data_IF_987046215351
#
_entry.id   IF_987046215351
#
_cell.length_a   1.000
_cell.length_b   1.000
_cell.length_c   1.000
_cell.angle_alpha   90.00
_cell.angle_beta   90.00
_cell.angle_gamma   90.00
#
_symmetry.space_group_name_H-M   'P 1'
#
loop_
_entity.id
_entity.type
_entity.pdbx_description
1 polymer ?
#
# COMPACT_ATOMS: atom_id res chain seq x y z
N UNK A 1 -5.67 -7.40 4.80
CA UNK A 1 -4.36 -7.18 4.75
C UNK A 1 -4.03 -5.60 5.77
N UNK A 2 -3.02 -5.15 6.30
CA UNK A 2 -2.81 -4.66 6.92
C UNK A 2 -1.89 -3.41 6.15
N UNK A 3 -1.85 -2.59 6.03
CA UNK A 3 -1.07 -1.45 5.01
C UNK A 3 -0.62 -0.18 5.83
N UNK A 4 0.71 0.31 6.13
CA UNK A 4 1.28 0.65 6.32
C UNK A 4 1.81 1.60 5.34
N UNK A 5 1.78 3.12 5.22
CA UNK A 5 2.75 3.67 4.31
C UNK A 5 3.01 4.83 4.77
N UNK A 6 4.67 4.43 4.87
CA UNK A 6 5.42 5.79 5.76
C UNK A 6 6.27 6.59 4.81
N UNK A 7 6.47 7.86 5.00
CA UNK A 7 7.39 8.63 4.17
C UNK A 7 8.37 9.26 4.48
N UNK A 8 9.66 8.79 3.92
CA UNK A 8 11.04 9.44 4.56
C UNK A 8 11.22 10.80 4.08
N UNK A 9 10.57 11.60 4.70
CA UNK A 9 10.95 13.26 4.35
C UNK A 9 9.88 13.71 3.43
N UNK A 10 8.68 12.84 3.02
CA UNK A 10 7.37 13.43 2.00
C UNK A 10 6.25 13.37 2.90
N UNK A 11 5.37 14.15 2.74
CA UNK A 11 3.67 14.24 3.18
C UNK A 11 3.73 13.18 1.71
N UNK A 12 2.56 11.95 2.60
CA UNK A 12 1.65 11.17 1.51
C UNK A 12 0.28 11.76 1.45
N UNK A 13 0.82 12.67 0.04
CA UNK A 13 -0.41 13.01 -0.32
C UNK A 13 -2.00 11.71 -0.36
N UNK A 14 -3.66 11.76 -0.92
CA UNK A 14 -3.91 11.33 -0.57
C UNK A 14 -4.20 10.52 -2.03
N UNK A 15 -3.61 11.43 -3.43
CA UNK A 15 -3.22 10.59 -4.44
C UNK A 15 -2.45 9.54 -4.37
N UNK A 16 -1.44 9.36 -3.72
CA UNK A 16 -0.46 8.64 -3.95
C UNK A 16 -1.13 7.34 -2.85
N UNK A 17 -1.85 7.89 -1.64
CA UNK A 17 -2.18 6.59 -1.27
C UNK A 17 -3.30 6.14 -1.97
N UNK A 18 -3.78 6.39 -3.09
CA UNK A 18 -4.78 5.64 -3.55
C UNK A 18 -4.27 5.01 -4.52
N UNK A 19 -3.18 5.69 -5.57
CA UNK A 19 -2.54 5.23 -6.42
C UNK A 19 -2.03 3.83 -5.67
N UNK A 20 -1.21 3.54 -4.79
CA UNK A 20 -0.69 2.69 -4.35
C UNK A 20 -1.77 1.49 -3.82
N UNK A 21 -3.02 1.76 -3.25
CA UNK A 21 -4.31 0.72 -3.09
C UNK A 21 -4.64 0.29 -4.44
N UNK A 22 -4.23 1.03 -5.30
CA UNK A 22 -5.14 0.36 -6.53
C UNK A 22 -4.02 -0.42 -7.40
N UNK A 23 -2.83 -0.55 -6.73
CA UNK A 23 -1.53 -1.21 -7.57
C UNK A 23 -1.41 -1.94 -6.78
N UNK A 24 -1.68 -2.43 -5.44
CA UNK A 24 -1.98 -3.39 -4.67
C UNK A 24 -3.21 -4.48 -4.61
N UNK A 25 -4.01 -3.68 -5.06
CA UNK A 25 -5.73 -4.24 -5.70
C UNK A 25 -5.16 -5.46 -6.27
N UNK A 26 -4.46 -5.00 -7.46
CA UNK A 26 -3.95 -6.33 -8.92
C UNK A 26 -3.03 -7.36 -7.95
N UNK A 27 -2.52 -7.05 -7.04
CA UNK A 27 -1.71 -8.42 -6.50
C UNK A 27 -2.20 -9.17 -5.40
N UNK A 28 -3.68 -8.72 -4.77
CA UNK A 28 -4.15 -9.42 -3.63
C UNK A 28 -4.95 -10.62 -4.44
N UNK A 29 -5.19 -10.64 -5.42
CA UNK A 29 -5.81 -11.98 -5.93
C UNK A 29 -4.70 -13.46 -5.59
N UNK A 30 -3.53 -12.96 -5.75
CA UNK A 30 -2.55 -14.03 -5.53
C UNK A 30 -2.14 -14.44 -4.24
N UNK A 31 -2.56 -13.61 -3.10
CA UNK A 31 -2.31 -13.57 -1.75
C UNK A 31 -3.26 -13.67 -0.85
N UNK A 32 -4.04 -14.87 -1.27
CA UNK A 32 -5.13 -14.84 0.40
C UNK A 32 -5.05 -14.27 1.58
N UNK A 33 -3.72 -14.85 2.08
CA UNK A 33 -3.17 -14.87 3.64
C UNK A 33 -2.68 -13.58 3.65
N UNK A 34 -3.10 -12.60 4.76
CA UNK A 34 -2.75 -11.73 5.34
C UNK A 34 -1.22 -11.02 5.30
N UNK A 35 -0.96 -10.32 3.81
CA UNK A 35 0.18 -9.75 3.94
C UNK A 35 0.11 -8.30 4.15
N UNK A 36 1.31 -8.47 5.64
CA UNK A 36 1.75 -7.45 6.20
C UNK A 36 2.39 -6.21 4.86
N UNK A 37 1.82 -5.40 4.62
CA UNK A 37 3.04 -4.66 3.49
C UNK A 37 3.36 -3.57 3.81
N UNK A 38 4.72 -2.95 3.97
CA UNK A 38 5.40 -1.89 4.88
C UNK A 38 5.91 -1.34 3.20
N UNK A 39 5.26 -0.19 2.89
CA UNK A 39 5.88 1.06 2.42
C UNK A 39 7.14 2.02 2.31
N UNK A 40 8.17 3.04 2.27
CA UNK A 40 8.81 3.73 2.92
C UNK A 40 9.42 4.51 2.02
#
# INVERSE_FOLDING_TARGET
MQLSISGHHLDITEAIKQHSIEKLSKIKHHFDHLININMI
#
